data_IF_430813997631
#
_entry.id   IF_430813997631
#
_cell.length_a   1.000
_cell.length_b   1.000
_cell.length_c   1.000
_cell.angle_alpha   90.00
_cell.angle_beta   90.00
_cell.angle_gamma   90.00
#
_symmetry.space_group_name_H-M   'P 1'
#
loop_
_entity.id
_entity.type
_entity.pdbx_description
1 polymer ?
#
# COMPACT_ATOMS: atom_id res chain seq x y z
N UNK A 1 -17.10 -14.93 2.67
CA UNK A 1 -17.11 -13.94 2.96
C UNK A 1 -18.14 -12.51 2.24
N UNK A 2 -18.33 -12.10 1.39
CA UNK A 2 -18.96 -11.05 0.74
C UNK A 2 -19.95 -11.10 1.39
N UNK A 3 -21.23 -11.88 1.18
CA UNK A 3 -22.08 -12.02 1.97
C UNK A 3 -22.11 -12.00 3.52
N UNK A 4 -20.78 -11.82 4.26
CA UNK A 4 -21.17 -11.43 5.12
C UNK A 4 -20.68 -9.82 6.05
N UNK A 5 -20.05 -9.35 4.88
CA UNK A 5 -19.17 -8.25 4.56
C UNK A 5 -20.54 -7.36 4.34
N UNK A 6 -21.30 -7.50 3.28
CA UNK A 6 -22.42 -7.00 3.37
C UNK A 6 -23.38 -6.76 4.15
N UNK A 7 -23.65 -7.85 4.89
CA UNK A 7 -24.81 -7.94 5.86
C UNK A 7 -24.20 -6.56 7.15
N UNK A 8 -23.00 -6.53 6.98
CA UNK A 8 -23.12 -5.59 8.28
C UNK A 8 -22.32 -4.67 7.59
N UNK A 9 -22.77 -3.68 6.56
CA UNK A 9 -22.49 -2.78 5.71
C UNK A 9 -20.59 -2.72 5.31
N UNK A 10 -20.62 -3.14 5.60
CA UNK A 10 -18.93 -3.27 4.96
C UNK A 10 -19.20 -3.00 3.04
N UNK A 11 -18.38 -2.13 2.26
CA UNK A 11 -18.78 -1.99 1.00
C UNK A 11 -17.01 -2.15 0.53
N UNK A 12 -15.72 -1.75 1.07
CA UNK A 12 -14.51 -2.41 0.02
C UNK A 12 -13.62 -3.73 0.77
N UNK A 13 -13.04 -4.01 0.25
CA UNK A 13 -11.94 -5.31 0.27
C UNK A 13 -10.43 -5.08 0.06
N UNK A 14 -9.55 -4.93 0.78
CA UNK A 14 -8.07 -4.53 0.55
C UNK A 14 -7.68 -6.00 0.66
N UNK A 15 -6.73 -6.23 -0.83
CA UNK A 15 -6.37 -7.60 -0.63
C UNK A 15 -4.69 -7.48 -1.42
N UNK A 16 -3.76 -8.54 -0.32
CA UNK A 16 -2.29 -8.12 -1.20
C UNK A 16 -2.74 -9.43 -1.99
N UNK A 17 -1.97 -9.23 -3.29
CA UNK A 17 -1.72 -9.96 -4.41
C UNK A 17 0.13 -10.47 -3.98
N UNK A 18 -0.19 -11.77 -3.87
CA UNK A 18 1.14 -12.06 -3.48
C UNK A 18 2.35 -12.42 -4.53
N UNK A 19 3.62 -11.68 -4.66
CA UNK A 19 4.10 -11.46 -5.84
C UNK A 19 5.03 -13.25 -6.21
N UNK A 20 5.01 -13.75 -5.44
CA UNK A 20 5.83 -15.35 -5.30
C UNK A 20 5.00 -16.01 -5.87
N UNK A 21 3.19 -16.12 -5.85
CA UNK A 21 2.60 -16.67 -6.74
C UNK A 21 1.57 -16.16 -7.64
N UNK A 22 1.89 -14.63 -8.04
CA UNK A 22 1.17 -14.61 -8.90
C UNK A 22 1.77 -14.39 -10.26
N UNK A 23 2.58 -14.93 -10.21
CA UNK A 23 3.76 -14.78 -11.79
C UNK A 23 4.13 -16.17 -11.58
N UNK A 24 4.33 -17.21 -12.50
CA UNK A 24 5.64 -18.21 -12.72
C UNK A 24 6.61 -17.74 -12.65
N UNK A 25 8.00 -18.75 -12.65
CA UNK A 25 9.15 -18.66 -12.57
C UNK A 25 9.96 -17.99 -14.06
N UNK A 26 8.92 -17.86 -14.98
CA UNK A 26 9.35 -17.20 -15.91
C UNK A 26 8.50 -15.71 -16.13
N UNK A 27 8.35 -15.46 -15.17
CA UNK A 27 7.73 -14.13 -14.96
C UNK A 27 6.04 -13.94 -15.82
N UNK A 28 5.39 -14.82 -16.26
CA UNK A 28 4.30 -14.68 -16.65
C UNK A 28 2.95 -14.96 -15.45
N UNK A 29 2.36 -14.06 -15.92
CA UNK A 29 1.16 -13.97 -14.70
C UNK A 29 0.58 -15.41 -14.49
N UNK A 30 0.39 -16.43 -13.58
CA UNK A 30 -0.31 -17.89 -13.29
C UNK A 30 -1.45 -17.58 -13.61
N UNK A 31 -1.57 -18.27 -14.50
CA UNK A 31 -3.41 -18.30 -15.09
C UNK A 31 -4.18 -18.98 -14.27
N UNK A 32 -4.09 -19.62 -13.19
CA UNK A 32 -4.76 -20.04 -12.30
C UNK A 32 -4.99 -19.46 -11.50
N UNK A 33 -4.01 -18.28 -10.52
CA UNK A 33 -4.16 -17.44 -9.76
C UNK A 33 -5.39 -16.16 -10.93
N UNK A 34 -5.00 -15.81 -11.74
CA UNK A 34 -5.70 -15.23 -12.34
C UNK A 34 -7.34 -15.55 -12.19
N UNK A 35 -7.23 -16.56 -12.84
CA UNK A 35 -9.26 -17.24 -12.58
C UNK A 35 -8.96 -17.21 -11.47
N UNK A 36 -9.16 -16.96 -10.71
CA UNK A 36 -9.45 -17.04 -9.09
C UNK A 36 -10.16 -15.47 -8.93
N UNK A 37 -8.92 -15.04 -9.18
CA UNK A 37 -8.99 -13.23 -9.28
C UNK A 37 -10.07 -12.91 -9.74
N UNK A 38 -10.51 -13.46 -10.97
CA UNK A 38 -11.41 -13.19 -11.87
C UNK A 38 -13.18 -13.64 -11.46
N UNK A 39 -13.06 -14.82 -10.57
CA UNK A 39 -14.36 -15.61 -9.85
C UNK A 39 -13.87 -14.82 -8.74
N UNK A 40 -13.31 -14.28 -7.80
CA UNK A 40 -12.94 -13.16 -6.91
C UNK A 40 -14.08 -12.07 -7.04
N UNK A 41 -13.53 -11.28 -8.30
CA UNK A 41 -14.19 -10.49 -8.75
C UNK A 41 -15.65 -10.29 -8.48
N UNK A 42 -16.27 -11.28 -9.75
CA UNK A 42 -17.28 -11.50 -10.00
C UNK A 42 -18.25 -12.19 -8.58
N UNK A 43 -17.84 -12.40 -7.46
CA UNK A 43 -18.43 -12.37 -6.20
C UNK A 43 -18.42 -11.27 -5.60
N UNK A 44 -17.70 -10.58 -4.98
CA UNK A 44 -17.65 -9.12 -4.99
C UNK A 44 -18.14 -7.97 -5.65
N UNK A 45 -18.89 -7.96 -7.52
CA UNK A 45 -19.58 -7.34 -7.81
C UNK A 45 -21.05 -7.59 -7.61
N UNK A 46 -21.04 -9.12 -7.15
CA UNK A 46 -22.45 -9.75 -6.71
C UNK A 46 -22.94 -9.22 -5.55
N UNK A 47 -21.88 -8.54 -4.67
CA UNK A 47 -22.62 -8.00 -3.56
C UNK A 47 -22.20 -6.36 -3.19
N UNK A 48 -21.86 -5.88 -4.31
CA UNK A 48 -21.78 -4.58 -4.65
C UNK A 48 -20.35 -3.96 -3.19
N UNK A 49 -19.48 -5.03 -3.70
CA UNK A 49 -17.76 -5.08 -2.80
C UNK A 49 -17.18 -4.45 -3.73
N UNK A 50 -16.05 -3.46 -3.38
CA UNK A 50 -15.37 -2.71 -4.34
C UNK A 50 -13.95 -3.50 -3.66
N UNK A 51 -13.19 -4.01 -4.55
CA UNK A 51 -11.90 -4.12 -4.30
C UNK A 51 -10.66 -3.48 -4.52
N UNK A 52 -9.76 -3.07 -3.46
CA UNK A 52 -8.20 -2.71 -3.74
C UNK A 52 -6.86 -3.68 -3.74
N UNK A 53 -7.09 -3.89 -4.87
CA UNK A 53 -5.31 -4.54 -5.34
C UNK A 53 -4.05 -3.94 -4.81
N UNK A 54 -3.69 -4.35 -3.87
CA UNK A 54 -2.22 -4.21 -3.30
C UNK A 54 -1.16 -5.00 -3.59
N UNK A 55 0.20 -4.82 -4.00
CA UNK A 55 1.15 -5.59 -4.09
C UNK A 55 2.35 -5.07 -2.84
N UNK A 56 2.95 -6.33 -1.83
CA UNK A 56 3.83 -5.74 -1.21
C UNK A 56 5.52 -5.40 -1.87
N UNK A 57 5.75 -6.16 -2.73
CA UNK A 57 6.50 -6.12 -4.04
C UNK A 57 5.96 -5.92 -5.44
N UNK A 58 7.21 -5.75 -5.91
CA UNK A 58 6.63 -5.99 -7.76
C UNK A 58 7.42 -7.38 -8.08
N UNK A 59 6.91 -8.48 -8.69
CA UNK A 59 7.29 -9.65 -8.61
C UNK A 59 8.52 -9.72 -9.42
N UNK A 60 9.58 -10.54 -8.88
CA UNK A 60 10.55 -9.99 -8.92
C UNK A 60 11.75 -10.89 -10.27
N UNK A 61 10.77 -11.74 -10.76
CA UNK A 61 11.20 -12.11 -12.49
C UNK A 61 9.87 -11.75 -13.56
N UNK A 62 9.31 -10.82 -13.05
CA UNK A 62 8.45 -9.83 -14.08
C UNK A 62 9.81 -9.27 -15.05
N UNK A 63 10.51 -9.69 -15.89
CA UNK A 63 11.29 -8.99 -16.68
C UNK A 63 10.58 -8.73 -18.10
N UNK A 64 10.47 -7.90 -18.70
CA UNK A 64 11.02 -7.84 -20.28
C UNK A 64 11.99 -7.73 -20.61
N UNK A 65 12.53 -8.60 -21.29
CA UNK A 65 14.11 -9.58 -21.80
C UNK A 65 14.70 -8.34 -22.48
N UNK A 66 14.30 -6.80 -22.24
CA UNK A 66 15.36 -5.72 -22.37
C UNK A 66 16.19 -5.37 -20.84
N UNK A 67 15.71 -5.36 -20.24
CA UNK A 67 16.14 -4.27 -18.91
C UNK A 67 17.40 -5.54 -18.40
N UNK A 68 18.16 -4.42 -17.90
CA UNK A 68 19.70 -4.98 -18.02
C UNK A 68 19.78 -4.17 -16.41
N UNK A 69 19.29 -5.03 -15.77
CA UNK A 69 20.04 -4.32 -14.18
C UNK A 69 21.39 -4.58 -13.73
N UNK A 70 21.88 -3.83 -12.95
CA UNK A 70 23.19 -4.17 -12.09
C UNK A 70 22.78 -5.09 -11.63
N UNK A 71 23.86 -5.93 -10.82
CA UNK A 71 23.47 -7.20 -10.60
C UNK A 71 22.90 -7.03 -9.19
N UNK A 72 23.53 -6.06 -8.24
CA UNK A 72 23.18 -5.60 -6.89
C UNK A 72 21.79 -5.06 -6.65
N UNK A 73 21.19 -5.15 -7.85
CA UNK A 73 19.75 -4.05 -7.69
C UNK A 73 18.68 -5.22 -6.91
N UNK A 74 18.57 -6.59 -7.31
CA UNK A 74 17.47 -7.26 -7.56
C UNK A 74 17.39 -7.49 -6.15
N UNK A 75 17.95 -7.26 -5.23
CA UNK A 75 17.48 -7.69 -3.53
C UNK A 75 17.64 -6.63 -2.90
N UNK A 76 17.68 -5.25 -3.19
CA UNK A 76 17.90 -3.90 -2.51
C UNK A 76 16.50 -3.26 -2.37
N UNK A 77 15.64 -3.00 -1.62
CA UNK A 77 14.21 -2.59 -1.30
C UNK A 77 14.24 -1.27 -2.02
N UNK A 78 15.44 -0.62 -1.84
CA UNK A 78 15.61 1.00 -2.43
C UNK A 78 15.58 0.63 -3.97
N UNK A 79 16.37 -0.29 -4.61
CA UNK A 79 16.19 0.11 -5.72
C UNK A 79 14.69 -0.14 -6.79
N UNK A 80 13.54 -0.84 -6.42
CA UNK A 80 12.40 -0.47 -6.62
C UNK A 80 11.74 0.65 -7.14
N UNK A 81 12.42 2.15 -6.04
CA UNK A 81 12.24 3.11 -6.07
C UNK A 81 12.90 4.54 -6.97
N UNK A 82 14.17 3.93 -6.42
CA UNK A 82 15.62 5.04 -6.45
C UNK A 82 16.16 4.90 -8.29
N UNK A 83 15.38 3.67 -8.99
CA UNK A 83 16.12 3.41 -10.39
C UNK A 83 14.69 3.37 -11.32
N UNK A 84 15.13 3.45 -12.45
CA UNK A 84 13.85 3.32 -13.67
C UNK A 84 13.49 1.87 -13.81
N UNK A 85 14.51 1.03 -13.75
CA UNK A 85 14.25 -0.19 -13.76
C UNK A 85 12.78 -0.73 -13.10
N UNK A 86 13.60 -0.42 -11.54
CA UNK A 86 12.25 -0.62 -10.66
C UNK A 86 10.63 -0.11 -11.25
N UNK A 87 10.38 0.81 -11.68
CA UNK A 87 9.21 1.56 -11.91
C UNK A 87 8.70 0.82 -13.35
N UNK A 88 9.69 0.90 -13.92
CA UNK A 88 9.12 -0.25 -15.34
C UNK A 88 8.83 -1.19 -14.74
N UNK A 89 9.41 -1.64 -14.28
CA UNK A 89 9.07 -3.44 -13.85
C UNK A 89 7.90 -3.44 -13.17
N UNK A 90 7.57 -2.72 -12.62
CA UNK A 90 6.36 -2.39 -11.66
C UNK A 90 5.28 -2.03 -12.16
N UNK A 91 5.27 -0.73 -13.75
CA UNK A 91 4.54 -0.86 -14.27
C UNK A 91 4.46 -1.33 -15.45
N UNK A 92 4.78 -2.84 -15.93
CA UNK A 92 4.63 -3.92 -16.69
C UNK A 92 3.72 -4.54 -15.82
N UNK A 93 4.70 -5.17 -14.51
CA UNK A 93 3.26 -5.32 -14.10
C UNK A 93 1.73 -5.56 -13.83
N UNK A 94 1.65 -3.99 -13.56
CA UNK A 94 0.05 -3.37 -13.53
C UNK A 94 -0.56 -3.71 -15.09
N UNK A 95 -0.14 -3.32 -15.88
CA UNK A 95 -0.25 -3.41 -17.58
C UNK A 95 -0.28 -4.96 -18.03
N UNK A 96 0.02 -6.02 -17.43
CA UNK A 96 -0.31 -6.82 -17.71
C UNK A 96 -1.35 -8.36 -17.02
N UNK A 97 -1.32 -7.53 -15.78
CA UNK A 97 -2.41 -7.82 -14.85
C UNK A 97 -3.51 -7.45 -15.02
N UNK A 98 -3.90 -6.11 -15.31
CA UNK A 98 -5.16 -5.35 -15.76
C UNK A 98 -5.40 -6.06 -17.36
N UNK A 99 -4.50 -6.24 -18.34
CA UNK A 99 -4.69 -7.07 -19.47
C UNK A 99 -5.37 -8.41 -19.24
N UNK A 100 -4.67 -9.25 -18.42
CA UNK A 100 -4.93 -10.38 -17.96
C UNK A 100 -6.47 -10.42 -17.46
N UNK A 101 -6.88 -9.47 -16.62
CA UNK A 101 -8.39 -9.48 -15.92
C UNK A 101 -9.28 -9.54 -17.16
N UNK A 102 -8.99 -8.34 -17.97
CA UNK A 102 -10.20 -8.19 -19.25
C UNK A 102 -10.06 -9.12 -20.23
N UNK A 103 -9.39 -9.65 -20.60
CA UNK A 103 -9.08 -10.96 -21.53
C UNK A 103 -10.11 -12.31 -20.79
N UNK A 104 -10.04 -12.27 -19.48
CA UNK A 104 -10.92 -12.99 -18.79
C UNK A 104 -12.43 -12.55 -18.40
N UNK A 105 -12.73 -11.61 -19.00
CA UNK A 105 -13.85 -10.74 -18.58
C UNK A 105 -14.33 -10.36 -17.23
N UNK A 106 -12.88 -10.55 -16.17
CA UNK A 106 -13.93 -9.84 -15.00
C UNK A 106 -14.48 -8.77 -15.26
N UNK A 107 -14.84 -8.44 -13.89
CA UNK A 107 -16.04 -6.97 -13.91
C UNK A 107 -14.90 -6.50 -12.92
N UNK A 108 -14.24 -5.41 -14.16
CA UNK A 108 -13.64 -4.69 -13.90
C UNK A 108 -13.94 -3.57 -12.68
N UNK A 109 -15.45 -2.99 -12.78
CA UNK A 109 -16.36 -2.31 -12.10
C UNK A 109 -16.40 -3.01 -11.26
N UNK A 110 -15.96 -4.35 -10.32
CA UNK A 110 -15.48 -4.07 -8.65
C UNK A 110 -14.48 -4.05 -8.12
N UNK A 111 -13.96 -3.26 -9.33
CA UNK A 111 -12.14 -2.58 -8.45
C UNK A 111 -12.45 -1.56 -8.29
N UNK A 112 -11.93 -1.15 -7.23
CA UNK A 112 -12.15 0.34 -6.58
C UNK A 112 -11.16 1.16 -6.41
N UNK A 113 -9.66 0.27 -6.75
CA UNK A 113 -8.66 1.15 -6.66
C UNK A 113 -7.08 0.68 -6.91
N UNK A 114 -6.55 0.55 -7.37
CA UNK A 114 -4.61 -0.01 -7.07
C UNK A 114 -3.76 0.12 -6.59
N UNK A 115 -3.76 -0.45 -5.09
CA UNK A 115 -2.76 -0.10 -4.48
C UNK A 115 -1.05 -0.63 -5.03
N UNK A 116 -0.62 0.49 -5.25
CA UNK A 116 1.18 0.09 -6.01
C UNK A 116 1.75 -0.42 -5.09
N UNK A 117 1.76 0.30 -3.98
CA UNK A 117 2.81 0.00 -2.56
C UNK A 117 1.88 -0.48 -1.51
N UNK A 118 1.87 -1.83 -0.69
CA UNK A 118 1.67 -1.58 0.40
C UNK A 118 2.00 -0.75 1.67
N UNK A 119 3.34 -0.81 1.67
CA UNK A 119 4.08 -0.05 2.58
C UNK A 119 5.36 0.82 2.13
N UNK A 120 5.60 1.85 1.77
CA UNK A 120 6.65 2.27 0.94
C UNK A 120 7.19 3.03 2.02
N UNK A 121 8.70 2.48 1.81
CA UNK A 121 9.53 3.28 2.40
C UNK A 121 11.03 2.91 1.91
N UNK A 122 12.18 3.87 2.85
CA UNK A 122 13.29 3.86 1.94
C UNK A 122 14.10 3.29 3.43
N UNK A 123 15.16 2.70 3.06
CA UNK A 123 16.15 1.67 4.00
C UNK A 123 17.70 2.50 3.88
N UNK A 124 17.79 3.73 4.58
CA UNK A 124 19.05 4.66 4.44
C UNK A 124 20.35 3.58 4.76
N UNK A 125 20.00 2.48 5.18
CA UNK A 125 20.98 1.88 5.94
C UNK A 125 21.90 1.15 4.68
N UNK A 126 20.58 0.78 3.92
CA UNK A 126 20.88 0.03 2.35
C UNK A 126 21.50 0.58 1.41
N UNK A 127 22.16 0.15 0.36
CA UNK A 127 23.00 0.62 -0.54
C UNK A 127 21.64 1.24 -1.56
N UNK A 128 21.38 2.19 -2.57
CA UNK A 128 22.74 3.20 -2.57
C UNK A 128 22.45 4.18 -1.67
N UNK A 129 21.61 4.49 -0.73
CA UNK A 129 21.39 5.43 0.20
C UNK A 129 22.35 5.24 1.46
N UNK A 130 23.00 4.49 1.53
CA UNK A 130 23.91 3.99 3.03
C UNK A 130 25.74 4.59 2.06
N UNK A 131 25.62 4.88 0.74
CA UNK A 131 27.28 5.64 0.43
C UNK A 131 27.32 7.33 0.52
N UNK A 132 28.11 7.91 0.50
CA UNK A 132 28.46 8.94 0.61
C UNK A 132 29.92 9.40 -0.26
N UNK A 133 30.24 8.62 -0.65
CA UNK A 133 31.11 8.66 -1.32
C UNK A 133 31.46 9.42 -3.13
N UNK A 134 29.88 8.56 -3.77
CA UNK A 134 29.34 8.87 -5.21
C UNK A 134 28.39 9.29 -5.19
N UNK A 135 27.86 10.06 -5.98
CA UNK A 135 26.63 10.73 -6.34
C UNK A 135 25.68 9.75 -6.68
N UNK A 136 24.73 9.42 -6.12
CA UNK A 136 23.53 8.46 -7.02
C UNK A 136 22.72 9.37 -7.67
N UNK A 137 22.91 8.55 -8.87
CA UNK A 137 21.80 9.18 -10.14
C UNK A 137 20.25 8.51 -9.84
N UNK A 138 19.66 9.37 -9.52
CA UNK A 138 17.78 9.15 -9.61
C UNK A 138 17.56 8.46 -11.09
N UNK A 139 16.49 8.30 -10.71
CA UNK A 139 15.58 7.70 -12.01
C UNK A 139 15.22 8.80 -13.03
N UNK A 140 15.12 9.97 -12.59
CA UNK A 140 14.20 11.62 -13.08
C UNK A 140 16.36 12.06 -13.97
N UNK A 141 17.44 10.86 -14.10
CA UNK A 141 18.83 11.62 -14.43
C UNK A 141 19.36 12.46 -13.40
N UNK A 142 18.75 13.20 -12.05
CA UNK A 142 19.45 14.07 -11.64
C UNK A 142 20.49 13.14 -10.75
N UNK A 143 21.45 14.21 -10.55
CA UNK A 143 22.62 12.97 -9.56
C UNK A 143 22.19 14.05 -8.07
N UNK A 144 22.66 12.78 -7.17
CA UNK A 144 22.40 13.63 -5.54
C UNK A 144 23.89 13.47 -5.15
N UNK A 145 24.55 14.02 -4.54
CA UNK A 145 25.49 13.97 -3.44
C UNK A 145 24.70 13.82 -2.07
N UNK A 146 25.07 12.70 -1.60
CA UNK A 146 24.49 12.43 -0.67
C UNK A 146 25.14 12.37 0.64
N UNK A 147 26.58 13.46 0.59
CA UNK A 147 27.49 14.08 1.49
C UNK A 147 26.51 15.38 2.09
N UNK A 148 25.91 16.17 1.45
CA UNK A 148 24.92 17.23 0.64
C UNK A 148 23.81 17.09 1.95
N UNK A 149 23.61 17.75 3.55
CA UNK A 149 22.50 18.01 3.73
C UNK A 149 21.08 18.50 2.93
N UNK A 150 20.10 17.46 3.15
CA UNK A 150 19.04 17.75 2.40
C UNK A 150 18.78 16.66 1.04
N UNK A 151 19.86 16.56 0.64
CA UNK A 151 19.86 15.87 -0.81
C UNK A 151 19.59 14.46 -0.83
N UNK A 152 19.42 13.83 0.25
CA UNK A 152 18.90 12.41 0.27
C UNK A 152 17.47 12.61 0.75
N UNK A 153 16.62 13.66 1.14
CA UNK A 153 15.24 13.37 1.40
C UNK A 153 14.61 14.35 -0.25
N UNK A 154 15.20 14.76 -0.41
CA UNK A 154 14.99 15.41 -1.85
C UNK A 154 15.31 14.07 -3.30
N UNK A 155 16.42 13.18 -3.22
CA UNK A 155 16.15 12.61 -3.63
C UNK A 155 15.27 11.39 -3.97
N UNK A 156 14.82 10.95 -2.36
CA UNK A 156 13.56 10.20 -2.06
C UNK A 156 12.23 10.50 -2.63
N UNK A 157 12.13 11.99 -2.17
CA UNK A 157 10.80 12.82 -3.08
C UNK A 157 10.50 12.73 -4.46
N UNK A 158 11.88 12.84 -5.52
CA UNK A 158 11.82 12.67 -6.82
C UNK A 158 11.79 11.41 -7.33
N UNK A 159 12.32 10.29 -6.23
CA UNK A 159 12.17 9.10 -6.78
C UNK A 159 10.81 8.63 -6.34
N UNK A 160 10.22 8.66 -5.21
CA UNK A 160 8.42 8.57 -5.44
C UNK A 160 7.94 9.14 -5.78
N UNK A 161 8.18 10.16 -6.65
CA UNK A 161 7.16 10.82 -7.42
C UNK A 161 7.42 10.66 -9.02
N UNK A 162 8.87 10.37 -9.42
CA UNK A 162 8.85 9.93 -10.78
C UNK A 162 8.11 8.07 -10.53
N UNK A 163 8.40 7.47 -9.56
CA UNK A 163 7.80 5.96 -9.45
C UNK A 163 6.41 6.10 -9.73
N UNK A 164 5.64 6.72 -8.64
CA UNK A 164 4.47 6.76 -8.42
C UNK A 164 3.72 7.24 -9.78
N UNK A 165 4.00 8.54 -10.17
CA UNK A 165 3.66 8.59 -11.34
C UNK A 165 3.83 8.11 -13.05
N UNK A 166 4.54 7.30 -13.00
CA UNK A 166 5.12 6.08 -13.85
C UNK A 166 4.20 5.10 -13.71
N UNK A 167 4.04 4.12 -12.37
CA UNK A 167 3.46 3.18 -12.46
C UNK A 167 2.04 3.77 -12.71
N UNK A 168 1.10 4.95 -11.94
CA UNK A 168 -0.44 4.75 -12.55
C UNK A 168 -0.38 5.30 -13.57
N UNK A 169 0.10 6.33 -14.64
CA UNK A 169 0.43 6.51 -15.99
C UNK A 169 0.52 5.09 -16.68
N UNK A 170 1.30 4.42 -16.32
CA UNK A 170 0.86 2.83 -16.57
C UNK A 170 -0.57 1.46 -16.64
N UNK A 171 -0.91 2.26 -15.72
CA UNK A 171 -2.89 1.95 -14.82
C UNK A 171 -3.53 2.30 -15.66
N UNK A 172 -3.24 3.64 -16.14
CA UNK A 172 -4.77 4.84 -16.76
C UNK A 172 -4.24 4.05 -18.22
N UNK A 173 -3.13 4.05 -18.68
CA UNK A 173 -2.95 3.28 -20.07
C UNK A 173 -3.97 2.47 -20.34
N UNK A 174 -4.10 1.63 -19.30
CA UNK A 174 -4.92 0.62 -19.33
C UNK A 174 -6.57 0.82 -19.09
N UNK A 175 -6.41 1.55 -17.80
CA UNK A 175 -7.68 1.58 -16.88
C UNK A 175 -8.09 3.05 -16.69
N UNK A 176 -8.49 3.88 -17.80
CA UNK A 176 -8.53 5.36 -17.69
C UNK A 176 -9.00 6.00 -16.77
N UNK A 177 -10.40 5.54 -15.85
CA UNK A 177 -10.99 5.79 -14.55
C UNK A 177 -10.59 5.38 -13.38
N UNK A 178 -9.44 4.29 -13.23
CA UNK A 178 -9.12 3.46 -12.09
C UNK A 178 -8.75 4.76 -11.14
N UNK A 179 -8.84 4.57 -10.08
CA UNK A 179 -8.22 4.85 -8.92
C UNK A 179 -6.75 4.69 -8.59
N UNK A 180 -5.42 5.31 -7.97
CA UNK A 180 -4.34 4.34 -7.84
C UNK A 180 -3.58 5.02 -6.43
N UNK A 181 -3.45 4.31 -5.81
CA UNK A 181 -2.81 4.91 -4.24
C UNK A 181 -1.43 3.98 -3.80
N UNK A 182 -0.96 4.53 -2.58
CA UNK A 182 -0.19 3.70 -2.01
C UNK A 182 -0.12 3.74 -1.09
N UNK A 183 0.61 2.81 -0.06
CA UNK A 183 0.25 2.82 1.71
C UNK A 183 1.48 3.09 2.15
N UNK A 184 1.09 4.25 2.89
CA UNK A 184 2.21 4.75 3.93
C UNK A 184 1.90 4.43 5.53
N UNK A 185 2.87 4.08 6.47
CA UNK A 185 2.84 3.17 7.82
C UNK A 185 3.49 4.15 8.24
N UNK A 186 3.15 4.80 9.71
CA UNK A 186 4.06 5.61 10.69
C UNK A 186 5.41 4.81 11.23
N UNK A 187 6.73 5.75 10.55
CA UNK A 187 7.84 5.58 11.01
C UNK A 187 8.17 6.18 12.17
N UNK A 188 8.21 5.32 13.35
CA UNK A 188 8.06 5.79 14.89
C UNK A 188 9.69 6.26 14.99
N UNK A 189 9.81 6.95 15.86
CA UNK A 189 11.51 7.57 16.08
C UNK A 189 12.68 6.14 16.36
N UNK A 190 12.00 5.72 16.86
CA UNK A 190 12.65 3.83 16.85
C UNK A 190 12.90 3.20 15.86
N UNK A 191 12.37 3.90 14.77
CA UNK A 191 12.89 2.70 13.57
C UNK A 191 14.23 3.37 12.75
N UNK A 192 15.32 3.07 13.30
CA UNK A 192 16.86 3.84 12.68
C UNK A 192 16.98 3.47 11.63
N UNK A 193 17.45 4.02 10.46
CA UNK A 193 17.40 3.93 9.18
C UNK A 193 16.50 3.80 8.17
N UNK A 194 15.17 3.89 8.34
CA UNK A 194 14.27 3.95 7.46
C UNK A 194 13.88 5.76 7.52
N UNK A 195 13.22 5.81 6.17
CA UNK A 195 12.67 6.99 5.77
C UNK A 195 11.45 6.82 4.54
N UNK A 196 10.79 7.78 4.68
CA UNK A 196 9.30 7.77 3.87
C UNK A 196 9.86 9.00 2.84
N UNK A 197 8.86 8.88 1.87
CA UNK A 197 9.29 10.78 1.41
C UNK A 197 8.05 11.61 2.34
N UNK A 198 8.65 12.74 1.83
CA UNK A 198 7.97 13.93 3.01
C UNK A 198 6.63 13.94 2.26
N UNK A 199 5.81 14.99 3.02
CA UNK A 199 4.42 14.90 3.58
C UNK A 199 3.57 15.62 2.02
N UNK A 200 4.97 16.55 1.77
CA UNK A 200 4.75 17.55 0.38
C UNK A 200 4.82 16.93 -0.54
N UNK A 201 5.79 15.77 -0.89
CA UNK A 201 5.93 14.66 -1.82
C UNK A 201 4.41 14.14 -2.21
N UNK A 202 4.52 13.17 -0.81
CA UNK A 202 2.75 12.43 -0.67
C UNK A 202 1.67 12.90 -1.47
N UNK A 203 1.40 14.42 -0.91
CA UNK A 203 0.11 15.37 -0.76
C UNK A 203 -0.37 15.62 -2.40
N UNK A 204 1.57 15.61 -2.92
CA UNK A 204 1.28 16.75 -3.79
C UNK A 204 1.91 15.95 -5.34
N UNK A 205 1.70 14.61 -4.88
CA UNK A 205 2.09 13.04 -5.72
C UNK A 205 0.82 13.13 -6.85
N UNK A 206 0.78 12.05 -7.86
CA UNK A 206 -0.22 12.17 -8.99
C UNK A 206 -1.03 10.83 -8.24
N UNK A 207 -1.14 10.47 -6.96
CA UNK A 207 -1.88 9.29 -6.66
C UNK A 207 -3.45 10.39 -6.08
N UNK A 208 -4.42 9.18 -6.61
CA UNK A 208 -5.70 9.73 -6.66
C UNK A 208 -6.40 9.93 -4.92
N UNK A 209 -5.41 8.76 -3.67
CA UNK A 209 -5.87 9.31 -2.63
C UNK A 209 -4.81 8.34 -1.81
N UNK A 210 -4.47 8.85 -0.57
CA UNK A 210 -3.76 8.48 0.05
C UNK A 210 -4.06 7.25 1.28
N UNK A 211 -3.75 6.07 1.04
CA UNK A 211 -3.67 4.77 1.96
C UNK A 211 -2.83 5.15 3.28
N UNK A 212 -3.39 5.23 4.38
CA UNK A 212 -2.82 5.37 6.12
C UNK A 212 -2.79 4.15 6.55
N UNK A 213 -2.09 3.72 6.82
CA UNK A 213 -1.35 2.39 8.05
C UNK A 213 -0.74 2.91 8.95
N UNK A 214 -2.07 1.82 10.37
CA UNK A 214 -1.64 2.52 11.67
C UNK A 214 -1.84 1.40 12.80
N UNK A 215 -1.24 1.18 13.69
CA UNK A 215 -1.36 0.66 14.69
C UNK A 215 -0.26 0.53 15.87
N UNK A 216 -1.79 0.89 17.04
CA UNK A 216 -1.30 1.24 18.15
C UNK A 216 -0.64 0.53 19.37
N UNK A 217 -0.01 -0.90 18.83
CA UNK A 217 0.74 -1.67 19.60
C UNK A 217 2.42 -1.71 19.20
N UNK A 218 2.87 -1.21 18.02
CA UNK A 218 3.74 -0.81 17.49
C UNK A 218 4.75 -0.04 18.19
N UNK A 219 4.04 0.64 18.93
CA UNK A 219 5.02 1.39 20.04
C UNK A 219 4.01 2.14 20.86
N UNK A 220 4.55 1.96 22.47
CA UNK A 220 3.59 2.54 23.49
C UNK A 220 3.16 4.00 23.35
N UNK A 221 3.97 4.79 22.67
CA UNK A 221 3.78 6.04 22.49
C UNK A 221 3.17 6.87 21.41
N UNK A 222 2.98 5.62 20.55
CA UNK A 222 1.56 6.27 19.35
C UNK A 222 0.18 6.33 19.68
N UNK A 223 -0.46 7.60 19.27
CA UNK A 223 -1.65 7.69 19.63
C UNK A 223 -2.22 8.06 17.76
N UNK A 224 -3.71 8.13 18.18
CA UNK A 224 -4.36 8.79 17.19
C UNK A 224 -3.66 9.85 16.51
N UNK A 225 -3.80 10.88 17.81
CA UNK A 225 -3.27 12.60 17.77
C UNK A 225 -1.67 12.46 16.37
N UNK A 226 -0.61 11.47 17.40
CA UNK A 226 0.81 11.54 17.14
C UNK A 226 0.79 11.03 15.59
N UNK A 227 -0.44 9.88 15.02
CA UNK A 227 -0.53 9.61 14.11
C UNK A 227 -1.09 10.57 12.72
N UNK A 228 -1.92 11.61 13.23
CA UNK A 228 -2.19 12.45 12.86
C UNK A 228 -1.74 13.61 12.50
N UNK A 229 -0.98 14.14 13.22
CA UNK A 229 0.13 14.97 13.23
C UNK A 229 1.13 14.67 12.12
N UNK A 230 1.79 13.19 12.87
CA UNK A 230 2.71 13.13 11.61
C UNK A 230 2.46 12.86 10.29
N UNK A 231 1.19 12.74 9.76
CA UNK A 231 0.60 12.65 8.77
C UNK A 231 0.18 13.96 8.46
N UNK A 232 0.41 15.09 9.04
CA UNK A 232 0.30 16.38 8.69
C UNK A 232 -1.60 16.61 8.48
N UNK A 233 -2.40 15.56 8.22
CA UNK A 233 -3.68 15.47 8.56
C UNK A 233 -4.50 16.89 9.11
N UNK A 234 -4.03 17.53 10.10
CA UNK A 234 -4.71 19.00 10.69
C UNK A 234 -4.71 19.83 9.52
N UNK A 235 -3.56 19.78 8.74
CA UNK A 235 -2.87 21.26 7.91
C UNK A 235 -2.83 20.82 6.36
N UNK A 236 -2.72 19.79 5.75
CA UNK A 236 -3.02 19.23 4.44
C UNK A 236 -3.72 18.08 3.72
N UNK A 237 -5.01 18.40 3.49
CA UNK A 237 -5.85 17.35 2.76
C UNK A 237 -6.41 17.76 1.96
N UNK A 238 -5.66 17.80 0.89
CA UNK A 238 -6.29 18.12 -0.58
C UNK A 238 -6.62 16.93 -1.35
N UNK A 239 -6.64 16.05 -0.49
CA UNK A 239 -6.89 14.72 -1.13
C UNK A 239 -7.27 13.36 -0.29
N UNK A 240 -8.48 12.40 -0.97
CA UNK A 240 -9.15 12.00 0.48
C UNK A 240 -7.70 10.93 0.64
N UNK A 241 -7.78 10.62 2.04
CA UNK A 241 -7.48 9.72 2.90
C UNK A 241 -8.28 8.67 3.44
N UNK A 242 -7.65 7.08 3.29
CA UNK A 242 -8.09 6.24 3.81
C UNK A 242 -7.02 5.85 4.52
N UNK A 243 -8.19 5.33 6.32
CA UNK A 243 -7.21 4.59 7.18
C UNK A 243 -7.10 3.08 6.37
N UNK A 244 -6.31 2.78 5.50
CA UNK A 244 -6.49 1.41 4.49
C UNK A 244 -5.84 0.36 5.46
N UNK A 245 -4.79 0.40 6.34
CA UNK A 245 -4.59 -0.46 7.61
C UNK A 245 -4.98 0.01 9.02
N UNK A 246 -5.74 -0.67 9.41
CA UNK A 246 -5.41 -0.31 11.10
C UNK A 246 -5.53 -1.58 12.23
N UNK A 247 -5.09 -1.96 12.95
CA UNK A 247 -5.30 -3.66 13.67
C UNK A 247 -4.22 -3.38 14.91
N UNK A 248 -4.25 -4.30 15.24
CA UNK A 248 -2.80 -5.00 16.50
C UNK A 248 -2.03 -5.86 15.40
N UNK A 249 -0.16 -5.81 15.22
CA UNK A 249 0.26 -5.98 14.91
C UNK A 249 0.48 -7.70 15.45
N UNK A 250 0.85 -7.85 16.85
CA UNK A 250 1.23 -8.42 17.34
C UNK A 250 -0.30 -9.04 18.56
N UNK A 251 0.38 -10.30 19.04
CA UNK A 251 -0.94 -10.55 19.92
C UNK A 251 -1.08 -10.25 21.12
N UNK A 252 -1.57 -9.50 21.47
CA UNK A 252 -1.85 -8.89 22.77
C UNK A 252 -2.33 -9.88 23.90
N UNK A 253 -1.82 -10.52 25.25
CA UNK A 253 -2.69 -10.69 26.12
C UNK A 253 -4.02 -10.56 27.03
N UNK A 254 -3.89 -9.08 26.28
CA UNK A 254 -5.35 -8.28 26.12
C UNK A 254 -6.92 -9.05 26.01
N UNK A 255 -7.85 -8.87 26.27
CA UNK A 255 -9.24 -9.16 26.12
C UNK A 255 -9.72 -8.81 24.60
N UNK A 256 -10.25 -9.39 23.05
CA UNK A 256 -10.83 -8.87 22.36
C UNK A 256 -12.13 -7.70 22.74
N UNK A 257 -12.56 -7.38 24.07
CA UNK A 257 -13.41 -6.33 24.12
C UNK A 257 -12.45 -5.57 24.49
N UNK A 258 -11.70 -5.33 25.35
CA UNK A 258 -10.17 -4.49 24.87
C UNK A 258 -9.80 -4.04 23.99
N UNK A 259 -9.01 -4.85 23.35
CA UNK A 259 -8.70 -4.10 22.05
C UNK A 259 -10.11 -3.83 20.45
N UNK A 260 -10.73 -4.64 20.73
CA UNK A 260 -11.85 -3.99 19.84
C UNK A 260 -12.36 -2.30 20.48
N UNK A 261 -12.54 -2.19 21.73
CA UNK A 261 -12.87 -0.63 22.63
C UNK A 261 -12.01 0.03 21.79
N UNK A 262 -10.66 -0.21 22.09
CA UNK A 262 -9.94 0.32 21.52
C UNK A 262 -9.50 0.90 20.13
N UNK A 263 -9.83 -0.16 19.13
CA UNK A 263 -9.64 0.38 17.27
C UNK A 263 -11.06 1.25 17.34
N UNK A 264 -11.92 1.05 18.22
CA UNK A 264 -13.25 1.75 17.59
C UNK A 264 -12.99 3.01 18.41
N UNK A 265 -12.71 3.19 19.11
CA UNK A 265 -11.90 4.84 19.47
C UNK A 265 -11.21 5.37 18.78
N UNK A 266 -10.13 4.46 18.20
CA UNK A 266 -9.28 5.11 17.29
C UNK A 266 -9.95 5.32 16.13
N UNK A 267 -11.08 4.80 15.46
CA UNK A 267 -11.87 4.62 14.13
C UNK A 267 -12.15 5.86 14.15
N UNK A 268 -13.22 6.60 15.22
CA UNK A 268 -14.29 7.03 15.82
C UNK A 268 -13.73 8.89 15.79
N UNK A 269 -12.20 8.23 16.43
CA UNK A 269 -10.91 9.94 16.39
C UNK A 269 -10.84 10.34 15.30
N UNK A 270 -9.95 9.32 14.25
CA UNK A 270 -9.75 9.41 13.20
C UNK A 270 -10.82 10.38 12.20
N UNK A 271 -12.29 9.80 12.22
CA UNK A 271 -13.22 10.05 11.36
C UNK A 271 -13.70 11.33 12.19
N UNK A 272 -14.12 11.24 13.47
CA UNK A 272 -14.87 12.85 13.70
C UNK A 272 -13.56 13.95 14.39
N UNK A 273 -12.10 14.06 14.04
CA UNK A 273 -11.78 15.11 14.14
C UNK A 273 -10.56 15.32 13.30
N UNK A 274 -10.18 14.24 12.49
CA UNK A 274 -9.26 14.42 10.99
C UNK A 274 -10.09 13.83 10.10
N UNK A 275 -11.62 13.97 10.20
CA UNK A 275 -12.26 13.91 8.62
C UNK A 275 -11.85 13.08 7.58
N UNK A 276 -11.07 11.53 8.01
CA UNK A 276 -10.75 10.89 7.14
C UNK A 276 -11.75 10.30 6.26
N UNK A 277 -11.69 9.60 5.34
CA UNK A 277 -12.64 9.47 4.30
C UNK A 277 -13.14 7.56 4.26
N UNK A 278 -12.29 7.08 5.06
CA UNK A 278 -12.67 5.50 4.97
C UNK A 278 -11.58 4.56 6.04
N UNK A 279 -12.07 3.91 6.41
CA UNK A 279 -11.04 2.71 6.36
C UNK A 279 -11.07 1.52 6.53
N UNK A 280 -10.30 0.57 7.06
CA UNK A 280 -9.91 -0.43 6.22
C UNK A 280 -9.53 -1.47 7.50
N UNK A 281 -9.68 -2.40 7.92
CA UNK A 281 -9.47 -3.27 9.24
C UNK A 281 -8.34 -4.04 8.75
N UNK A 282 -6.89 -4.03 9.51
CA UNK A 282 -6.06 -5.73 9.56
C UNK A 282 -6.72 -6.82 10.54
N UNK A 283 -7.17 -7.59 10.03
CA UNK A 283 -7.25 -8.30 8.77
C UNK A 283 -8.47 -9.19 8.66
N UNK A 284 -9.21 -9.54 7.47
CA UNK A 284 -10.25 -10.20 7.69
C UNK A 284 -9.70 -11.68 8.05
N UNK A 285 -8.44 -12.10 7.19
CA UNK A 285 -8.22 -13.51 7.73
C UNK A 285 -7.98 -14.55 9.39
N UNK A 286 -7.72 -15.64 8.73
CA UNK A 286 -7.88 -16.59 10.31
C UNK A 286 -6.56 -16.34 10.86
N UNK A 287 -5.41 -15.81 10.00
CA UNK A 287 -4.39 -16.16 10.54
C UNK A 287 -3.23 -15.47 11.53
N UNK A 288 -3.83 -14.05 11.30
CA UNK A 288 -3.26 -12.96 11.91
C UNK A 288 -3.60 -12.01 12.55
N UNK A 289 -4.41 -11.12 13.22
CA UNK A 289 -4.95 -10.33 14.27
C UNK A 289 -6.17 -11.11 14.74
N UNK A 290 -6.82 -10.11 14.95
CA UNK A 290 -8.54 -9.70 16.12
C UNK A 290 -9.74 -10.63 15.63
N UNK A 291 -9.66 -10.90 14.27
CA UNK A 291 -11.09 -11.36 13.56
C UNK A 291 -10.85 -12.85 14.08
N UNK A 292 -9.54 -13.56 14.16
CA UNK A 292 -9.60 -15.39 14.38
C UNK A 292 -9.98 -15.44 15.60
N UNK A 293 -9.83 -14.52 16.43
CA UNK A 293 -9.95 -15.21 18.00
C UNK A 293 -11.48 -15.30 18.43
N UNK A 294 -12.07 -14.78 17.45
CA UNK A 294 -13.55 -13.95 17.73
C UNK A 294 -14.60 -14.31 16.64
N UNK A 295 -14.41 -15.77 15.64
CA UNK A 295 -15.16 -15.95 15.08
C UNK A 295 -16.06 -14.90 13.89
N UNK A 296 -15.54 -13.75 13.72
CA UNK A 296 -15.83 -12.32 12.70
C UNK A 296 -16.80 -11.15 13.41
N UNK A 297 -17.13 -11.58 15.32
CA UNK A 297 -18.36 -11.00 15.79
C UNK A 297 -17.20 -9.46 15.92
N UNK A 298 -16.31 -9.32 15.56
CA UNK A 298 -15.20 -8.09 15.87
C UNK A 298 -16.04 -6.87 14.65
N UNK A 299 -15.93 -8.18 14.04
CA UNK A 299 -16.07 -7.25 12.31
C UNK A 299 -17.81 -6.74 12.53
N UNK A 300 -18.35 -7.09 13.19
CA UNK A 300 -20.00 -7.11 13.24
C UNK A 300 -20.17 -6.03 14.32
N UNK A 301 -19.25 -5.65 15.14
CA UNK A 301 -19.14 -4.93 16.79
C UNK A 301 -18.72 -3.47 16.05
N UNK A 302 -17.17 -3.33 14.95
CA UNK A 302 -17.31 -2.24 14.26
C UNK A 302 -17.86 -1.39 13.09
N UNK A 303 -18.71 -2.52 12.49
CA UNK A 303 -20.13 -1.94 11.78
C UNK A 303 -21.26 -1.21 12.29
N UNK A 304 -21.45 -2.03 13.70
CA UNK A 304 -22.76 -1.20 14.20
C UNK A 304 -22.62 -0.15 14.89
N UNK A 305 -21.74 0.95 15.35
CA UNK A 305 -21.11 1.94 15.96
C UNK A 305 -21.04 3.01 14.77
N UNK A 306 -21.44 3.56 15.47
CA UNK A 306 -21.46 5.15 14.23
C UNK A 306 -20.44 5.60 13.98
#
# INVERSE_FOLDING_TARGET
>A
MFIFLERYGYNTVRTLLNPFSIVDSLGNLNSGSMDNIADFLERAEMHGIGIIFTIQWAPLNVFPETISEPDDLAEAQNAHYLFSSGYVRESHFWKEFIRALKLRSAPMDAIFAYGIRNEIHFDVTASPLNQTITPVVCCNGTSYDLSVSGNMQKLIDDSFTAWSSAVRTAILAEEPEALVTAGFYLIYPGSPGIRMPSMDAIFSSELDFIDLHMYPDLDPQVTVDSVAKFFTLDQNRFKPVLMGEFGFMDNDNRSLDTLGSELLTWKNHMMSYYEVDGWILWTWDNGEGLSKQDEGLFLKRMANQP
#
